data_IF_503673664532
#
_entry.id   IF_503673664532
#
_cell.length_a   1.000
_cell.length_b   1.000
_cell.length_c   1.000
_cell.angle_alpha   90.00
_cell.angle_beta   90.00
_cell.angle_gamma   90.00
#
_symmetry.space_group_name_H-M   'P 1'
#
loop_
_entity.id
_entity.type
_entity.pdbx_description
1 polymer ?
#
# COMPACT_ATOMS: atom_id res chain seq x y z
N UNK A 1 5.04 13.07 16.65
CA UNK A 1 5.15 12.79 15.41
C UNK A 1 4.42 13.89 14.72
N UNK A 2 5.38 14.65 13.69
CA UNK A 2 4.83 15.61 13.23
C UNK A 2 3.36 15.20 12.02
N UNK A 3 2.60 16.17 11.80
CA UNK A 3 1.53 15.79 10.93
C UNK A 3 1.55 16.02 9.73
N UNK A 4 1.48 15.29 8.76
CA UNK A 4 0.78 15.87 7.28
C UNK A 4 -0.81 15.67 7.16
N UNK A 5 -1.16 16.64 6.16
CA UNK A 5 -2.35 16.65 5.28
C UNK A 5 -2.39 15.51 3.69
N UNK A 6 -3.10 14.77 3.74
CA UNK A 6 -2.58 13.81 2.74
C UNK A 6 -4.39 13.72 2.47
N UNK A 7 -5.14 13.80 0.93
CA UNK A 7 -6.44 13.92 0.54
C UNK A 7 -6.53 12.73 -0.32
N UNK A 8 -8.17 12.43 0.39
CA UNK A 8 -8.15 11.23 -0.44
C UNK A 8 -9.54 11.30 -1.08
N UNK A 9 -9.80 10.54 -2.19
CA UNK A 9 -10.96 10.36 -3.04
C UNK A 9 -11.27 8.98 -3.25
N UNK A 10 -11.98 9.00 -2.48
CA UNK A 10 -12.76 7.36 -2.54
C UNK A 10 -13.57 7.32 -4.20
N UNK A 11 -13.22 6.26 -4.91
CA UNK A 11 -13.30 6.04 -5.86
C UNK A 11 -14.56 5.09 -6.47
N UNK A 12 -15.02 4.25 -5.33
CA UNK A 12 -16.19 3.40 -4.78
C UNK A 12 -16.70 3.20 -3.61
N UNK A 13 -17.97 3.33 -3.61
CA UNK A 13 -18.45 4.27 -2.08
C UNK A 13 -17.92 3.10 -0.93
N UNK A 14 -17.97 1.68 -1.42
CA UNK A 14 -17.68 1.15 -0.24
C UNK A 14 -15.83 0.68 0.33
N UNK A 15 -14.95 1.44 -0.26
CA UNK A 15 -13.94 2.32 0.10
C UNK A 15 -13.50 2.15 1.50
N UNK A 16 -12.98 1.59 2.13
CA UNK A 16 -12.09 1.89 3.23
C UNK A 16 -10.70 2.55 3.35
N UNK A 17 -11.26 4.35 3.69
CA UNK A 17 -9.67 5.43 3.92
C UNK A 17 -8.76 4.66 5.31
N UNK A 18 -7.78 4.48 4.98
CA UNK A 18 -6.32 3.94 5.56
C UNK A 18 -6.89 5.09 7.26
N UNK A 19 -6.59 4.24 8.06
CA UNK A 19 -7.11 5.01 10.12
C UNK A 19 -5.67 4.32 10.71
N UNK A 20 -5.52 5.43 11.58
CA UNK A 20 -4.14 4.83 12.44
C UNK A 20 -4.78 4.25 13.26
N UNK A 21 -4.74 3.09 13.74
CA UNK A 21 -5.66 1.82 14.45
C UNK A 21 -5.17 2.75 16.14
N UNK A 22 -3.29 3.18 16.38
CA UNK A 22 -3.38 3.90 17.64
C UNK A 22 -2.39 4.98 17.80
N UNK A 23 -2.43 6.03 18.33
CA UNK A 23 -1.71 7.39 18.49
C UNK A 23 -0.26 7.19 18.37
N UNK A 24 0.46 5.78 18.60
CA UNK A 24 1.71 5.35 17.94
C UNK A 24 2.29 4.71 17.47
N UNK A 25 1.64 4.69 15.86
CA UNK A 25 0.96 3.67 14.98
C UNK A 25 1.95 4.44 13.93
N UNK A 26 3.08 3.77 13.40
CA UNK A 26 3.82 4.41 12.06
C UNK A 26 2.93 4.27 11.23
N UNK A 27 2.50 3.28 10.86
CA UNK A 27 1.53 3.38 9.36
C UNK A 27 -0.27 3.17 9.80
N UNK A 28 -0.68 2.75 8.60
CA UNK A 28 -2.31 2.73 8.69
C UNK A 28 -2.21 1.47 7.94
N UNK A 29 -3.63 1.24 8.28
CA UNK A 29 -3.72 -0.47 7.32
C UNK A 29 -4.51 0.05 6.20
N UNK A 30 -4.09 -0.55 5.02
CA UNK A 30 -4.63 -0.51 3.36
C UNK A 30 -5.75 -1.79 3.34
N UNK A 31 -6.94 -1.45 3.42
CA UNK A 31 -8.00 -2.34 3.15
C UNK A 31 -8.35 -2.51 1.01
N UNK A 32 -8.65 -3.75 1.01
CA UNK A 32 -8.72 -3.91 -0.63
C UNK A 32 -10.09 -3.81 -0.67
N UNK A 33 -10.79 -3.31 -2.40
CA UNK A 33 -11.92 -2.75 -2.16
C UNK A 33 -12.73 -4.19 -3.63
N UNK A 34 -12.68 -4.78 -3.39
CA UNK A 34 -13.29 -6.38 -4.27
C UNK A 34 -14.08 -6.36 -3.81
N UNK A 35 -15.38 -6.77 -4.29
CA UNK A 35 -16.41 -7.09 -4.44
C UNK A 35 -16.91 -8.81 -4.17
N UNK A 36 -15.75 -9.82 -4.69
CA UNK A 36 -16.34 -11.09 -4.00
C UNK A 36 -14.78 -11.32 -3.71
N UNK A 37 -14.97 -12.59 -3.08
CA UNK A 37 -13.50 -13.36 -2.61
C UNK A 37 -12.64 -14.34 -3.70
N UNK A 38 -11.43 -13.45 -3.37
CA UNK A 38 -10.29 -14.00 -4.77
C UNK A 38 -9.48 -14.97 -4.38
N UNK A 39 -9.08 -16.29 -5.18
CA UNK A 39 -8.13 -16.87 -4.97
C UNK A 39 -6.63 -16.64 -5.64
N UNK A 40 -5.23 -16.01 -4.39
CA UNK A 40 -4.08 -16.00 -4.90
C UNK A 40 -3.46 -17.35 -4.84
N UNK A 41 -3.00 -18.10 -5.95
CA UNK A 41 -2.09 -19.06 -6.20
C UNK A 41 -0.83 -19.51 -5.72
N UNK A 42 -0.13 -19.85 -5.68
CA UNK A 42 1.29 -20.06 -5.19
C UNK A 42 1.81 -19.66 -6.63
N UNK A 43 3.06 -18.38 -5.85
CA UNK A 43 3.59 -18.03 -6.46
C UNK A 43 3.08 -16.51 -7.89
N UNK A 44 2.03 -16.78 -7.62
CA UNK A 44 1.03 -15.73 -8.22
C UNK A 44 1.85 -14.16 -7.24
N UNK A 45 1.39 -13.14 -8.11
CA UNK A 45 1.11 -12.10 -7.95
C UNK A 45 -0.16 -11.47 -8.79
N UNK A 46 -1.09 -10.96 -8.03
CA UNK A 46 -1.45 -9.98 -8.39
C UNK A 46 -1.89 -8.85 -8.09
N UNK A 47 -2.59 -8.08 -8.63
CA UNK A 47 -3.05 -6.30 -8.60
C UNK A 47 -4.62 -6.32 -7.40
N UNK A 48 -4.84 -5.87 -6.57
CA UNK A 48 -5.84 -5.73 -5.94
C UNK A 48 -6.18 -4.42 -5.53
N UNK A 49 -7.45 -3.67 -6.13
CA UNK A 49 -7.54 -2.38 -5.89
C UNK A 49 -7.77 -1.71 -4.83
N UNK A 50 -7.47 -0.65 -4.02
CA UNK A 50 -8.19 -0.27 -3.19
C UNK A 50 -9.50 0.62 -2.82
N UNK A 51 -9.97 0.97 -4.14
CA UNK A 51 -11.07 1.69 -4.13
C UNK A 51 -11.06 3.06 -4.11
N UNK A 52 -9.66 3.75 -3.60
CA UNK A 52 -9.48 5.10 -3.26
C UNK A 52 -7.90 5.54 -4.12
N UNK A 53 -8.06 6.95 -4.54
CA UNK A 53 -7.01 7.63 -5.07
C UNK A 53 -6.27 8.28 -3.72
N UNK A 54 -5.47 9.05 -3.79
CA UNK A 54 -5.12 9.90 -3.16
C UNK A 54 -4.19 11.14 -3.60
N UNK A 55 -3.28 12.12 -2.71
CA UNK A 55 -2.93 12.84 -2.73
C UNK A 55 -1.58 13.40 -1.64
N UNK A 56 -0.52 13.21 -2.06
CA UNK A 56 -0.09 13.51 -0.97
C UNK A 56 0.86 14.48 -1.17
N UNK A 57 1.34 15.30 0.13
CA UNK A 57 1.99 17.23 -0.45
C UNK A 57 3.33 16.57 -0.99
N UNK A 58 3.82 17.34 -1.19
CA UNK A 58 5.78 17.87 -1.90
C UNK A 58 6.20 17.58 -0.91
N UNK A 59 7.33 16.67 -1.06
CA UNK A 59 8.19 16.72 -0.19
C UNK A 59 8.07 15.28 0.76
N UNK A 60 7.22 14.54 0.46
CA UNK A 60 6.49 13.44 1.57
C UNK A 60 6.53 12.23 -0.11
N UNK A 61 6.85 11.18 0.01
CA UNK A 61 6.29 10.23 -0.15
C UNK A 61 5.41 8.76 0.96
N UNK A 62 4.46 7.87 -0.21
CA UNK A 62 3.90 7.08 0.92
C UNK A 62 4.70 5.79 0.68
N UNK A 63 5.26 4.99 1.92
CA UNK A 63 5.61 3.46 1.15
C UNK A 63 4.62 2.65 2.08
N UNK A 64 4.25 1.72 0.75
CA UNK A 64 3.29 0.63 0.71
C UNK A 64 3.76 -0.41 1.25
N UNK A 65 3.79 -1.10 2.65
CA UNK A 65 4.66 -2.18 3.06
C UNK A 65 3.96 -3.60 3.35
N UNK A 66 4.43 -4.90 3.66
CA UNK A 66 3.69 -5.95 3.65
C UNK A 66 3.07 -5.63 5.57
N UNK A 67 1.87 -6.17 5.61
CA UNK A 67 1.31 -6.37 6.73
C UNK A 67 1.90 -7.67 8.00
N UNK A 68 2.30 -7.34 9.23
CA UNK A 68 3.34 -8.36 9.58
C UNK A 68 2.29 -9.92 9.58
N UNK A 69 0.66 -9.69 10.04
CA UNK A 69 -0.49 -10.91 9.92
C UNK A 69 -0.23 -11.30 8.71
N UNK A 70 -0.30 -10.14 7.39
CA UNK A 70 -0.29 -10.92 6.58
C UNK A 70 0.68 -12.43 5.92
N UNK A 71 2.06 -11.29 6.29
CA UNK A 71 3.15 -11.93 5.94
C UNK A 71 3.79 -13.53 6.47
N UNK A 72 3.09 -13.34 8.08
CA UNK A 72 3.19 -14.64 8.75
C UNK A 72 2.24 -15.82 8.12
N UNK A 73 1.25 -15.45 6.92
CA UNK A 73 0.74 -15.95 6.22
C UNK A 73 1.30 -16.38 4.57
N UNK A 74 2.26 -15.76 4.32
CA UNK A 74 3.17 -15.84 3.65
C UNK A 74 2.72 -14.91 2.04
N UNK A 75 1.52 -13.62 2.63
CA UNK A 75 0.90 -13.03 1.99
C UNK A 75 2.11 -11.99 2.15
N UNK A 76 3.16 -11.30 0.72
CA UNK A 76 3.74 -10.46 0.61
C UNK A 76 3.08 -9.19 -0.30
N UNK A 77 3.60 -8.04 -0.25
CA UNK A 77 3.27 -6.57 -1.30
C UNK A 77 4.75 -7.30 -1.76
N UNK A 78 4.32 -7.15 -2.57
CA UNK A 78 5.54 -7.93 -4.14
C UNK A 78 6.35 -7.14 -4.57
N UNK A 79 6.00 -5.52 -4.51
CA UNK A 79 7.17 -4.90 -4.99
C UNK A 79 7.09 -3.84 -3.64
N UNK A 80 7.31 -4.69 -2.01
CA UNK A 80 7.94 -3.93 -0.93
C UNK A 80 8.94 -3.01 -0.85
N UNK A 81 9.00 -2.32 -0.17
CA UNK A 81 8.22 -1.05 -0.24
C UNK A 81 7.47 -0.46 -1.32
N UNK A 82 6.57 -0.50 -1.87
CA UNK A 82 6.07 -0.32 -3.03
C UNK A 82 6.30 1.93 -2.81
N UNK A 83 6.56 2.27 -3.48
CA UNK A 83 6.57 4.22 -3.12
C UNK A 83 5.56 4.80 -4.01
N UNK A 84 4.72 5.72 -3.92
CA UNK A 84 3.69 6.42 -3.95
C UNK A 84 4.28 7.85 -3.98
N UNK A 85 4.74 8.26 -5.18
CA UNK A 85 5.00 9.83 -4.94
C UNK A 85 3.62 10.64 -5.22
N UNK A 86 4.14 11.91 -4.79
CA UNK A 86 2.74 12.76 -4.77
C UNK A 86 2.00 13.25 -5.91
N UNK A 87 2.82 13.03 -7.29
CA UNK A 87 2.07 13.25 -8.26
C UNK A 87 0.90 11.88 -8.29
N UNK A 88 1.42 11.02 -7.82
CA UNK A 88 0.06 9.99 -8.21
C UNK A 88 -0.99 9.93 -7.53
N UNK A 89 -1.91 10.45 -8.26
CA UNK A 89 -3.16 10.69 -8.40
C UNK A 89 -4.55 9.83 -8.37
N UNK A 90 -4.15 8.26 -8.99
CA UNK A 90 -4.74 7.16 -9.67
C UNK A 90 -5.25 6.34 -8.39
N UNK A 91 -6.27 5.78 -9.03
CA UNK A 91 -6.07 4.17 -7.69
C UNK A 91 -4.97 4.00 -7.24
N UNK A 92 -4.83 3.18 -5.65
CA UNK A 92 -3.65 3.06 -5.56
C UNK A 92 -3.93 1.28 -5.32
N UNK A 93 -3.48 0.38 -6.09
CA UNK A 93 -3.57 -0.50 -5.75
C UNK A 93 -2.09 -1.09 -5.34
N UNK A 94 -2.89 -2.63 -4.56
CA UNK A 94 -1.60 -3.50 -4.12
C UNK A 94 -1.14 -4.80 -4.99
N UNK A 95 0.09 -4.65 -5.32
CA UNK A 95 0.31 -6.10 -5.91
C UNK A 95 0.66 -6.87 -4.42
N UNK A 96 0.01 -7.70 -4.44
CA UNK A 96 -0.20 -9.32 -3.47
C UNK A 96 0.75 -10.08 -4.56
N UNK A 97 2.24 -11.04 -3.49
CA UNK A 97 2.46 -12.02 -3.78
C UNK A 97 1.97 -13.25 -2.82
N UNK A 98 1.86 -14.64 -3.56
CA UNK A 98 1.60 -15.47 -2.18
C UNK A 98 2.99 -16.19 -2.35
N UNK A 99 3.72 -16.38 -1.49
CA UNK A 99 5.24 -17.17 -1.02
C UNK A 99 4.87 -18.73 -0.91
N UNK A 100 3.87 -19.09 -0.32
CA UNK A 100 3.33 -20.20 0.37
C UNK A 100 3.21 -21.18 -1.24
N UNK A 101 2.94 -22.59 -0.71
CA UNK A 101 2.73 -23.64 -1.74
C UNK A 101 1.12 -24.16 -1.72
N UNK A 102 0.44 -23.02 -1.03
CA UNK A 102 -0.86 -23.37 -0.90
C UNK A 102 -1.76 -22.47 -1.83
N UNK A 103 -3.22 -22.55 -2.04
CA UNK A 103 -4.05 -20.98 -2.25
C UNK A 103 -3.95 -20.15 -1.23
N UNK A 104 -4.36 -19.15 -1.50
CA UNK A 104 -4.24 -18.05 -0.13
C UNK A 104 -5.33 -17.11 -0.66
N UNK A 105 -7.00 -17.39 0.35
CA UNK A 105 -8.23 -16.74 -0.17
C UNK A 105 -8.10 -14.87 0.26
N UNK A 106 -8.17 -14.66 -0.41
CA UNK A 106 -8.21 -12.65 -0.16
C UNK A 106 -9.81 -12.45 -0.08
N UNK A 107 -10.30 -12.07 0.63
CA UNK A 107 -11.41 -11.27 1.04
C UNK A 107 -12.20 -10.09 0.87
N UNK A 108 -13.04 -9.86 0.70
CA UNK A 108 -13.54 -8.28 0.50
C UNK A 108 -13.51 -7.82 1.73
N UNK A 109 -12.71 -6.66 1.23
CA UNK A 109 -12.87 -5.63 2.36
C UNK A 109 -11.43 -5.67 3.54
N UNK A 110 -10.75 -6.94 3.28
CA UNK A 110 -9.68 -7.45 3.84
C UNK A 110 -8.37 -6.37 3.86
N UNK A 111 -7.96 -6.01 5.11
CA UNK A 111 -6.78 -5.01 5.48
C UNK A 111 -4.95 -6.17 5.09
N UNK A 112 -5.07 -5.68 3.82
CA UNK A 112 -3.44 -6.61 3.10
C UNK A 112 -1.67 -5.81 3.66
N UNK A 113 -2.05 -4.54 3.41
CA UNK A 113 -0.85 -3.71 3.73
C UNK A 113 -0.85 -2.78 4.11
N UNK A 114 0.14 -2.15 4.54
CA UNK A 114 0.19 -0.81 6.02
C UNK A 114 0.69 0.08 4.92
N UNK A 115 0.61 1.30 5.14
CA UNK A 115 1.05 2.30 4.78
C UNK A 115 1.98 3.16 5.40
N UNK A 116 2.98 3.74 5.33
CA UNK A 116 4.02 4.72 6.19
C UNK A 116 4.12 5.95 5.38
N UNK A 117 4.00 7.02 5.76
CA UNK A 117 4.68 8.16 5.28
C UNK A 117 6.08 9.08 5.39
N UNK A 118 6.74 9.10 4.66
CA UNK A 118 7.99 9.52 5.08
C UNK A 118 8.50 10.92 4.20
N UNK A 119 9.54 11.89 4.84
CA UNK A 119 10.43 12.99 4.13
C UNK A 119 10.82 12.38 3.17
N UNK A 120 10.74 12.87 1.93
CA UNK A 120 11.98 12.87 0.68
C UNK A 120 12.96 13.72 0.10
N UNK A 121 13.75 13.03 -0.42
CA UNK A 121 14.57 14.70 -1.02
C UNK A 121 15.10 14.16 -2.63
N UNK A 122 14.96 15.04 -3.14
CA UNK A 122 15.61 14.72 -4.57
C UNK A 122 17.11 14.81 -4.81
N UNK A 123 18.03 14.02 -5.38
CA UNK A 123 19.48 14.24 -5.25
C UNK A 123 19.29 14.57 -6.93
N UNK A 124 20.62 15.77 -7.30
CA UNK A 124 21.20 16.45 -8.35
C UNK A 124 22.06 15.39 -8.36
N UNK A 125 21.98 14.54 -9.42
CA UNK A 125 23.05 13.74 -9.81
C UNK A 125 24.42 14.74 -10.84
N UNK A 126 25.71 14.37 -10.64
CA UNK A 126 26.60 14.95 -11.05
C UNK A 126 27.67 13.22 -11.59
N UNK A 127 27.81 13.53 -12.74
CA UNK A 127 28.89 12.94 -13.48
C UNK A 127 30.21 13.11 -12.60
N UNK A 128 31.41 11.92 -12.07
CA UNK A 128 32.47 12.55 -11.88
C UNK A 128 33.29 12.08 -12.40
N UNK A 129 34.56 11.97 -13.21
CA UNK A 129 35.31 11.93 -14.40
C UNK A 129 36.72 10.65 -13.38
N UNK A 130 36.60 11.00 -12.47
CA UNK A 130 37.75 9.80 -11.58
C UNK A 130 37.20 9.10 -10.24
#
# INVERSE_FOLDING_TARGET
MDKIEVEFRKLVSWARLPEYDTRGAAGCDISIAIQEEMVLYPDEVRSFPTGFAMMIPRGYEAQIRSRAGMASKGIVVANAPGTVDCEHIGELKILLLNVTDKPVRILPGQKVAQMVFAPVVQAEFKVHDE
#
